data_IF_999987629387
#
_entry.id   IF_999987629387
#
_cell.length_a   1.000
_cell.length_b   1.000
_cell.length_c   1.000
_cell.angle_alpha   90.00
_cell.angle_beta   90.00
_cell.angle_gamma   90.00
#
_symmetry.space_group_name_H-M   'P 1'
#
loop_
_entity.id
_entity.type
_entity.pdbx_description
1 polymer ?
#
# COMPACT_ATOMS: atom_id res chain seq x y z
N UNK A 1 19.38 -18.90 9.58
CA UNK A 1 18.73 -17.31 9.21
C UNK A 1 17.08 -17.52 8.92
N UNK A 2 16.22 -18.62 8.10
CA UNK A 2 15.25 -18.51 7.96
C UNK A 2 14.45 -18.83 9.25
N UNK A 3 14.73 -19.53 9.93
CA UNK A 3 13.91 -19.74 11.37
C UNK A 3 14.09 -18.93 12.04
N UNK A 4 14.88 -18.20 12.24
CA UNK A 4 14.91 -16.53 12.96
C UNK A 4 13.99 -15.43 12.68
N UNK A 5 14.29 -15.44 11.19
CA UNK A 5 13.32 -14.28 10.23
C UNK A 5 11.97 -14.69 10.40
N UNK A 6 11.36 -16.19 10.74
CA UNK A 6 10.30 -16.54 10.47
C UNK A 6 10.12 -16.86 11.69
N UNK A 7 10.93 -16.57 13.06
CA UNK A 7 10.48 -16.13 14.35
C UNK A 7 9.83 -14.93 14.91
N UNK A 8 10.73 -13.75 13.43
CA UNK A 8 10.81 -12.52 13.68
C UNK A 8 9.39 -11.76 13.54
N UNK A 9 9.10 -12.21 12.39
CA UNK A 9 7.73 -12.16 11.64
C UNK A 9 6.73 -12.57 12.42
N UNK A 10 6.75 -13.45 12.82
CA UNK A 10 5.29 -14.31 13.53
C UNK A 10 5.25 -13.57 14.95
N UNK A 11 6.27 -12.71 15.21
CA UNK A 11 6.62 -11.91 16.39
C UNK A 11 5.58 -10.52 16.17
N UNK A 12 5.84 -10.03 15.29
CA UNK A 12 5.30 -8.91 14.56
C UNK A 12 4.48 -8.77 14.02
N UNK A 13 3.86 -9.78 13.51
CA UNK A 13 2.42 -10.10 12.83
C UNK A 13 1.48 -10.94 13.85
N UNK A 14 2.11 -10.85 15.16
CA UNK A 14 1.06 -11.60 16.01
C UNK A 14 -0.16 -10.80 15.81
N UNK A 15 -1.17 -11.57 16.55
CA UNK A 15 -2.74 -10.93 16.63
C UNK A 15 -2.66 -9.83 17.32
N UNK A 16 -1.42 -9.22 18.13
CA UNK A 16 -1.46 -8.06 19.02
C UNK A 16 -1.29 -6.76 17.54
N UNK A 17 -0.91 -6.88 16.87
CA UNK A 17 -0.88 -6.04 15.67
C UNK A 17 -2.29 -6.18 15.11
N UNK A 18 -2.41 -7.52 13.96
CA UNK A 18 -3.67 -7.66 13.99
C UNK A 18 -4.81 -6.53 14.83
N UNK A 19 -5.09 -7.12 15.59
CA UNK A 19 -6.02 -6.28 16.52
C UNK A 19 -5.72 -4.75 16.94
N UNK A 20 -4.56 -4.45 16.67
CA UNK A 20 -4.18 -3.24 17.14
C UNK A 20 -4.56 -2.09 15.83
N UNK A 21 -4.45 -2.83 14.33
CA UNK A 21 -5.10 -2.01 13.09
C UNK A 21 -6.21 -2.16 13.47
N UNK A 22 -6.58 -3.44 13.45
CA UNK A 22 -8.45 -3.20 13.29
C UNK A 22 -9.67 -2.48 14.18
N UNK A 23 -8.56 -2.44 15.42
CA UNK A 23 -9.27 -1.72 16.67
C UNK A 23 -9.23 -0.29 16.64
N UNK A 24 -7.88 0.32 15.77
CA UNK A 24 -7.41 1.29 15.02
C UNK A 24 -8.47 2.00 14.22
N UNK A 25 -8.65 1.85 13.11
CA UNK A 25 -9.38 1.34 12.03
C UNK A 25 -11.14 1.59 12.43
N UNK A 26 -11.23 0.34 13.66
CA UNK A 26 -12.78 0.97 13.88
C UNK A 26 -13.08 2.73 15.19
N UNK A 27 -11.68 2.33 16.38
CA UNK A 27 -11.78 4.13 16.97
C UNK A 27 -11.81 5.22 16.07
N UNK A 28 -10.62 5.01 14.53
CA UNK A 28 -11.07 6.51 13.70
C UNK A 28 -12.32 6.29 12.52
N UNK A 29 -13.08 5.22 12.76
CA UNK A 29 -14.09 5.07 11.80
C UNK A 29 -14.90 5.83 12.69
N UNK A 30 -15.39 5.34 14.23
CA UNK A 30 -16.48 5.91 15.05
C UNK A 30 -16.33 7.27 15.05
N UNK A 31 -15.11 7.67 16.03
CA UNK A 31 -14.98 9.24 15.96
C UNK A 31 -14.88 10.32 15.29
N UNK A 32 -14.76 10.15 13.86
CA UNK A 32 -14.47 10.22 12.32
C UNK A 32 -16.18 10.42 12.50
N UNK A 33 -17.06 9.75 12.46
CA UNK A 33 -18.04 9.53 12.26
C UNK A 33 -18.66 9.17 11.50
N UNK A 34 -17.76 7.70 10.71
CA UNK A 34 -17.61 6.95 9.32
C UNK A 34 -17.14 8.26 8.18
N UNK A 35 -16.45 8.66 8.23
CA UNK A 35 -16.16 9.81 7.62
C UNK A 35 -16.32 9.06 6.12
N UNK A 36 -15.71 7.98 5.79
CA UNK A 36 -15.24 6.86 4.97
C UNK A 36 -16.20 6.78 3.77
N UNK A 37 -17.69 7.03 4.93
CA UNK A 37 -18.80 6.99 3.74
C UNK A 37 -19.51 8.12 3.79
N UNK A 38 -19.45 9.02 4.66
CA UNK A 38 -20.06 10.49 4.34
C UNK A 38 -19.06 11.27 3.36
N UNK A 39 -17.87 11.25 3.55
CA UNK A 39 -17.47 11.97 2.61
C UNK A 39 -16.88 11.64 1.32
N UNK A 40 -17.55 10.57 0.71
CA UNK A 40 -17.29 9.98 -0.21
C UNK A 40 -16.83 10.38 -1.82
N UNK A 41 -17.82 10.99 -1.75
CA UNK A 41 -18.57 11.93 -3.26
C UNK A 41 -17.88 13.59 -3.23
N UNK A 42 -16.95 13.50 -1.89
CA UNK A 42 -16.20 14.70 -1.44
C UNK A 42 -14.72 14.11 -2.13
N UNK A 43 -14.33 13.05 -1.30
CA UNK A 43 -12.78 12.69 -1.33
C UNK A 43 -12.91 12.16 -2.84
N UNK A 44 -13.83 12.10 -3.55
CA UNK A 44 -13.08 12.15 -5.51
C UNK A 44 -13.53 13.36 -6.14
N UNK A 45 -14.18 14.22 -5.24
CA UNK A 45 -13.91 16.02 -6.42
C UNK A 45 -12.79 16.34 -5.83
N UNK A 46 -12.16 16.24 -5.13
CA UNK A 46 -10.81 16.82 -4.09
C UNK A 46 -10.07 16.08 -5.31
N UNK A 47 -9.80 14.81 -5.77
CA UNK A 47 -9.03 14.97 -6.79
C UNK A 47 -8.67 15.92 -7.65
N UNK A 48 -9.59 16.31 -8.11
CA UNK A 48 -9.06 17.07 -9.51
C UNK A 48 -9.49 18.72 -8.76
N UNK A 49 -9.33 19.05 -7.65
CA UNK A 49 -9.23 20.37 -6.62
C UNK A 49 -7.56 20.73 -6.70
N UNK A 50 -7.07 21.94 -6.97
CA UNK A 50 -5.83 22.06 -6.45
C UNK A 50 -5.03 22.09 -7.66
N UNK A 51 -3.85 22.80 -7.40
CA UNK A 51 -2.77 23.48 -8.49
C UNK A 51 -1.49 22.99 -8.32
N UNK A 52 -0.58 22.52 -8.89
CA UNK A 52 0.61 22.13 -8.83
C UNK A 52 1.32 23.58 -8.19
N UNK A 53 2.91 23.84 -7.31
CA UNK A 53 3.21 25.18 -7.06
C UNK A 53 4.52 24.85 -7.30
N UNK A 54 5.89 25.77 -6.86
CA UNK A 54 7.15 25.79 -6.82
C UNK A 54 7.50 24.45 -6.06
N UNK A 55 6.67 24.72 -4.66
CA UNK A 55 7.15 23.86 -3.74
C UNK A 55 6.70 22.23 -3.78
N UNK A 56 5.13 22.21 -4.44
CA UNK A 56 4.35 21.26 -3.85
C UNK A 56 3.89 20.74 -5.36
N UNK A 57 2.89 19.42 -4.90
CA UNK A 57 2.57 18.79 -6.12
C UNK A 57 1.10 19.24 -5.88
N UNK A 58 0.39 18.87 -7.51
CA UNK A 58 -1.45 19.10 -7.16
C UNK A 58 -1.88 17.62 -6.44
N UNK A 59 -3.38 17.77 -6.02
CA UNK A 59 -3.80 16.65 -4.96
C UNK A 59 -3.66 15.06 -6.42
N UNK A 60 -3.99 15.84 -6.96
CA UNK A 60 -3.83 14.49 -8.07
C UNK A 60 -2.39 13.63 -8.11
N UNK A 61 -1.52 14.75 -8.32
CA UNK A 61 -0.22 13.93 -8.54
C UNK A 61 0.26 13.49 -6.81
N UNK A 62 0.34 14.02 -5.55
CA UNK A 62 0.27 13.15 -4.33
C UNK A 62 -0.57 11.89 -4.65
N UNK A 63 -2.29 11.85 -5.28
CA UNK A 63 -2.82 10.81 -5.06
C UNK A 63 -2.02 9.62 -5.97
N UNK A 64 -1.51 10.33 -7.38
CA UNK A 64 -0.94 9.32 -8.30
C UNK A 64 0.34 8.37 -7.64
N UNK A 65 0.97 9.30 -6.83
CA UNK A 65 2.43 9.09 -6.34
C UNK A 65 2.02 7.79 -4.97
N UNK A 66 0.76 8.26 -4.18
CA UNK A 66 0.65 7.21 -3.18
C UNK A 66 0.09 6.14 -3.47
N UNK A 67 -0.71 6.07 -4.96
CA UNK A 67 -1.42 4.98 -5.56
C UNK A 67 0.01 4.27 -5.90
N UNK A 68 1.15 4.87 -6.60
CA UNK A 68 2.19 4.34 -7.29
C UNK A 68 3.05 3.30 -6.07
N UNK A 69 2.87 3.81 -5.02
CA UNK A 69 3.71 2.71 -3.85
C UNK A 69 2.49 1.58 -3.67
N UNK A 70 1.36 1.62 -3.43
CA UNK A 70 0.50 0.85 -3.02
C UNK A 70 -0.19 -0.16 -3.92
N UNK A 71 -0.21 0.25 -5.55
CA UNK A 71 -0.67 -0.09 -6.39
C UNK A 71 0.57 -1.30 -6.69
N UNK A 72 0.82 -2.57 -5.96
CA UNK A 72 2.63 -3.53 -6.32
C UNK A 72 2.02 -4.73 -6.61
N UNK A 73 3.18 -5.53 -6.19
CA UNK A 73 3.01 -7.10 -6.03
C UNK A 73 1.86 -7.69 -4.71
N UNK A 74 1.52 -6.76 -3.93
CA UNK A 74 0.42 -6.72 -2.72
C UNK A 74 -0.67 -7.37 -3.41
N UNK A 75 -1.38 -6.79 -4.46
CA UNK A 75 -2.52 -6.38 -4.89
C UNK A 75 -2.42 -8.12 -6.41
N UNK A 76 -1.64 -8.35 -6.43
CA UNK A 76 -1.54 -9.85 -7.19
C UNK A 76 -0.87 -11.06 -6.63
N UNK A 77 0.16 -10.64 -6.34
CA UNK A 77 0.62 -12.12 -5.42
C UNK A 77 -0.16 -12.28 -4.45
N UNK A 78 -0.07 -11.14 -3.34
CA UNK A 78 -0.52 -10.86 -2.19
C UNK A 78 -1.77 -11.20 -1.92
N UNK A 79 -2.57 -10.99 -2.81
CA UNK A 79 -4.13 -11.46 -2.62
C UNK A 79 -4.23 -13.09 -2.89
N UNK A 80 -3.44 -13.80 -4.52
CA UNK A 80 -3.43 -15.09 -4.78
C UNK A 80 -2.60 -15.40 -3.39
N UNK A 81 -1.95 -15.05 -2.32
CA UNK A 81 -1.24 -15.67 -0.90
C UNK A 81 -2.38 -15.77 -0.39
N UNK A 82 -3.13 -14.83 -0.18
CA UNK A 82 -4.29 -14.40 1.11
C UNK A 82 -5.56 -15.61 0.76
N UNK A 83 -5.62 -15.82 -0.42
CA UNK A 83 -6.41 -17.03 -0.87
C UNK A 83 -5.71 -18.38 -0.28
N UNK A 84 -4.67 -18.58 -0.85
CA UNK A 84 -3.84 -19.43 -0.59
C UNK A 84 -3.89 -20.42 0.66
N UNK A 85 -3.72 -18.94 1.84
CA UNK A 85 -3.73 -19.67 3.11
C UNK A 85 -4.80 -19.40 4.08
N UNK A 86 -5.53 -18.65 3.84
CA UNK A 86 -6.90 -18.02 4.39
C UNK A 86 -8.28 -18.36 3.48
N UNK A 87 -8.06 -19.42 2.31
CA UNK A 87 -9.02 -19.80 1.67
C UNK A 87 -10.03 -18.06 1.25
N UNK A 88 -10.89 -18.48 0.28
CA UNK A 88 -11.53 -17.41 0.02
C UNK A 88 -12.06 -16.04 0.81
N UNK A 89 -12.33 -16.63 2.40
CA UNK A 89 -12.86 -15.43 2.99
C UNK A 89 -11.87 -14.56 3.46
N UNK A 90 -10.38 -14.94 3.32
CA UNK A 90 -9.20 -13.95 3.29
C UNK A 90 -9.88 -12.45 2.27
N UNK A 91 -10.45 -13.02 1.66
CA UNK A 91 -10.61 -11.43 0.48
C UNK A 91 -11.65 -10.53 1.68
N UNK A 92 -13.09 -10.92 1.92
CA UNK A 92 -13.60 -10.30 3.03
C UNK A 92 -13.06 -9.63 4.19
N UNK A 93 -11.69 -10.11 4.51
CA UNK A 93 -10.87 -9.64 5.82
C UNK A 93 -9.87 -8.42 5.01
N UNK A 94 -9.61 -8.04 3.92
CA UNK A 94 -9.20 -7.55 2.78
C UNK A 94 -9.88 -5.95 2.87
N UNK A 95 -11.01 -6.76 2.41
CA UNK A 95 -12.22 -5.18 2.29
C UNK A 95 -12.39 -4.68 3.68
N UNK A 96 -12.94 -5.28 4.45
CA UNK A 96 -13.22 -5.04 5.98
C UNK A 96 -11.86 -4.23 6.36
N UNK A 97 -10.37 -4.42 6.11
CA UNK A 97 -9.38 -3.93 6.92
C UNK A 97 -8.96 -2.57 5.86
N UNK A 98 -9.17 -2.63 4.40
CA UNK A 98 -9.17 -1.14 3.59
C UNK A 98 -10.67 -0.04 4.26
N UNK A 99 -11.84 -0.61 4.27
CA UNK A 99 -12.64 0.07 4.53
C UNK A 99 -12.49 0.80 6.42
N UNK A 100 -12.17 0.24 7.11
CA UNK A 100 -11.77 0.59 8.30
C UNK A 100 -10.23 1.15 8.40
N UNK A 101 -9.35 0.56 7.44
CA UNK A 101 -8.09 2.15 7.17
C UNK A 101 -8.03 2.82 6.49
N UNK A 102 -9.19 3.46 5.70
CA UNK A 102 -9.85 4.67 4.81
C UNK A 102 -9.74 5.65 5.85
N UNK A 103 -10.21 5.37 7.28
CA UNK A 103 -10.30 6.59 8.61
C UNK A 103 -8.97 6.54 8.88
N UNK A 104 -7.88 5.43 8.86
CA UNK A 104 -6.64 5.71 9.64
C UNK A 104 -5.69 6.44 8.70
N UNK A 105 -5.74 6.23 7.39
CA UNK A 105 -5.11 7.11 5.92
C UNK A 105 -5.52 8.42 5.95
N UNK A 106 -7.03 8.75 6.28
CA UNK A 106 -7.50 10.02 6.41
C UNK A 106 -6.19 10.97 8.04
N UNK A 107 -6.19 10.13 8.70
CA UNK A 107 -5.42 10.99 10.10
C UNK A 107 -3.95 10.75 9.89
N UNK A 108 -3.42 9.67 9.41
CA UNK A 108 -2.28 9.84 8.80
C UNK A 108 -1.92 10.82 7.83
N UNK A 109 -2.63 11.29 6.93
CA UNK A 109 -2.69 12.22 5.65
C UNK A 109 -2.85 13.58 6.35
N UNK A 110 -3.66 14.05 6.74
CA UNK A 110 -3.66 15.00 7.21
C UNK A 110 -2.76 15.66 8.75
N UNK A 111 -2.04 14.57 9.45
CA UNK A 111 -1.46 14.69 10.34
C UNK A 111 0.00 14.86 9.53
N UNK A 112 0.48 14.76 8.05
CA UNK A 112 1.29 14.94 7.44
C UNK A 112 1.40 15.87 6.36
N UNK A 113 -0.08 16.61 6.35
CA UNK A 113 -0.49 17.75 6.20
C UNK A 113 0.28 18.90 7.25
N UNK A 114 -0.37 19.02 8.32
CA UNK A 114 -0.15 20.02 9.58
C UNK A 114 0.91 19.53 9.34
N UNK A 115 2.11 19.22 9.57
CA UNK A 115 3.45 19.11 10.20
C UNK A 115 4.78 18.99 8.71
N UNK A 116 4.36 19.24 8.01
CA UNK A 116 5.06 19.27 6.66
C UNK A 116 5.86 20.40 7.11
N UNK A 117 7.37 20.50 6.13
CA UNK A 117 8.17 21.24 5.90
C UNK A 117 9.01 21.37 4.67
N UNK A 118 9.23 22.81 4.74
CA UNK A 118 10.03 22.68 3.28
C UNK A 118 11.67 22.42 3.28
N UNK A 119 12.11 21.88 2.75
CA UNK A 119 13.39 21.10 2.63
C UNK A 119 13.54 21.25 1.25
N UNK A 120 14.96 21.82 0.27
CA UNK A 120 15.51 22.18 -0.32
C UNK A 120 14.69 22.62 -1.91
N UNK A 121 13.90 23.58 -0.70
CA UNK A 121 13.03 23.85 -1.60
C UNK A 121 11.38 23.32 -1.90
N UNK A 122 11.58 22.02 -1.45
CA UNK A 122 10.12 21.19 -1.49
C UNK A 122 9.87 20.91 -0.30
N UNK A 123 8.25 20.72 -0.50
CA UNK A 123 7.39 20.07 0.83
C UNK A 123 7.83 18.75 1.09
N UNK A 124 8.28 18.34 2.50
CA UNK A 124 8.25 17.16 3.00
C UNK A 124 7.49 17.12 4.14
N UNK A 125 6.92 15.98 4.49
CA UNK A 125 6.49 15.50 5.65
C UNK A 125 6.47 14.12 5.60
N UNK A 126 5.46 13.32 6.74
CA UNK A 126 5.35 12.03 6.82
C UNK A 126 5.38 11.59 8.42
N UNK A 127 5.47 10.51 9.34
CA UNK A 127 5.42 9.88 10.39
C UNK A 127 6.13 10.70 11.21
N UNK A 128 7.54 10.90 10.93
CA UNK A 128 8.99 11.42 11.60
C UNK A 128 8.58 12.69 11.56
N UNK A 129 8.22 13.38 11.33
CA UNK A 129 7.74 15.10 11.10
C UNK A 129 6.68 15.41 12.26
N UNK A 130 5.64 14.59 12.07
CA UNK A 130 4.25 14.85 13.13
C UNK A 130 4.83 14.16 14.63
N UNK A 131 5.39 12.90 14.71
CA UNK A 131 5.92 12.30 15.61
C UNK A 131 7.12 13.54 16.53
N UNK A 132 7.95 13.81 15.75
CA UNK A 132 8.42 15.10 16.54
C UNK A 132 7.97 16.33 16.97
N UNK A 133 7.04 17.11 16.10
CA UNK A 133 6.94 18.07 16.45
C UNK A 133 5.22 18.23 16.88
N UNK A 134 4.39 17.32 16.35
CA UNK A 134 3.26 17.28 16.97
C UNK A 134 3.20 16.41 18.44
N UNK A 135 4.13 15.09 19.09
CA UNK A 135 4.47 14.38 20.22
C UNK A 135 5.42 14.56 20.83
N UNK A 136 6.23 15.43 20.38
CA UNK A 136 7.53 16.20 20.95
C UNK A 136 8.41 15.45 21.33
N UNK A 137 8.41 13.67 20.66
CA UNK A 137 8.76 12.23 20.78
C UNK A 137 9.96 12.50 19.87
N UNK A 138 11.15 12.69 19.82
CA UNK A 138 12.33 13.05 19.00
C UNK A 138 12.92 11.76 18.39
N UNK A 139 12.93 10.71 19.77
CA UNK A 139 13.38 9.30 19.81
C UNK A 139 12.88 8.34 18.89
N UNK A 140 11.89 8.84 19.21
CA UNK A 140 10.56 7.63 18.21
C UNK A 140 10.40 8.30 17.02
N UNK A 141 10.25 9.55 16.34
CA UNK A 141 10.78 9.71 15.06
C UNK A 141 12.10 9.49 14.66
N UNK A 142 13.00 9.50 15.08
CA UNK A 142 14.34 9.32 14.71
C UNK A 142 14.12 7.43 14.08
N UNK A 143 13.62 6.89 15.18
CA UNK A 143 13.38 5.57 15.57
C UNK A 143 12.43 4.94 13.86
N UNK A 144 11.41 5.81 14.20
CA UNK A 144 10.21 5.50 12.74
C UNK A 144 11.24 5.87 11.19
N UNK A 145 11.57 6.74 11.18
CA UNK A 145 12.44 7.39 10.31
C UNK A 145 13.59 6.15 9.92
N UNK A 146 14.40 5.83 10.80
CA UNK A 146 15.21 4.80 10.27
C UNK A 146 14.83 3.58 9.70
N UNK A 147 13.69 2.57 10.65
CA UNK A 147 12.93 1.60 10.06
C UNK A 147 12.29 2.10 9.04
N UNK A 148 11.42 2.71 8.73
CA UNK A 148 11.57 3.67 6.89
C UNK A 148 12.24 3.20 5.66
N UNK A 149 13.35 4.19 6.42
CA UNK A 149 14.49 3.54 5.27
C UNK A 149 15.06 2.51 5.29
N UNK A 150 15.07 1.69 6.50
CA UNK A 150 15.91 0.15 5.93
C UNK A 150 14.49 -0.79 5.20
N UNK A 151 13.33 -0.50 6.04
CA UNK A 151 12.50 -1.37 4.94
C UNK A 151 11.74 -0.89 3.43
N UNK A 152 11.76 0.67 3.26
CA UNK A 152 11.29 1.22 1.93
C UNK A 152 12.97 0.90 0.66
N UNK A 153 13.79 0.94 1.38
CA UNK A 153 15.52 0.37 0.36
C UNK A 153 15.79 -0.69 0.37
N UNK A 154 16.02 -1.39 1.74
CA UNK A 154 16.18 -2.55 2.29
C UNK A 154 15.25 -3.80 1.61
N UNK A 155 13.67 -4.09 2.36
CA UNK A 155 13.38 -5.29 2.57
C UNK A 155 11.97 -5.58 1.23
N UNK A 156 11.54 -4.37 1.20
CA UNK A 156 10.43 -4.12 0.37
C UNK A 156 10.79 -4.36 -0.69
N UNK A 157 11.74 -3.52 -1.65
CA UNK A 157 12.20 -3.95 -3.11
C UNK A 157 12.73 -5.11 -3.35
N UNK A 158 12.83 -5.61 -2.57
CA UNK A 158 13.00 -7.63 -3.07
C UNK A 158 11.71 -8.28 -3.18
N UNK A 159 10.54 -7.65 -2.57
CA UNK A 159 9.40 -8.40 -2.80
C UNK A 159 8.59 -7.88 -4.25
N UNK A 160 8.84 -7.00 -4.37
CA UNK A 160 8.27 -6.12 -5.52
C UNK A 160 9.30 -6.82 -7.27
N UNK A 161 10.68 -6.68 -6.70
CA UNK A 161 11.37 -7.53 -8.23
C UNK A 161 11.21 -8.94 -8.10
N UNK A 162 10.99 -9.66 -7.19
CA UNK A 162 10.99 -11.11 -7.10
C UNK A 162 9.72 -11.37 -8.05
N UNK A 163 8.33 -10.70 -7.81
CA UNK A 163 7.18 -10.96 -8.45
C UNK A 163 7.24 -10.72 -9.65
N UNK A 164 8.39 -9.54 -10.21
CA UNK A 164 8.58 -9.18 -11.99
C UNK A 164 9.37 -10.49 -12.55
N UNK A 165 10.25 -10.77 -11.63
CA UNK A 165 11.00 -11.82 -12.55
C UNK A 165 10.44 -13.22 -12.67
N UNK A 166 9.97 -13.61 -11.69
CA UNK A 166 9.21 -15.08 -11.62
C UNK A 166 8.02 -14.98 -12.69
N UNK A 167 7.28 -13.72 -12.79
CA UNK A 167 6.19 -13.45 -13.76
C UNK A 167 7.00 -13.25 -15.23
N UNK A 168 8.07 -13.04 -15.15
CA UNK A 168 8.90 -12.56 -16.27
C UNK A 168 9.36 -14.16 -16.82
N UNK A 169 9.69 -14.84 -15.84
CA UNK A 169 10.19 -16.20 -15.62
C UNK A 169 9.10 -16.84 -16.53
N UNK A 170 7.83 -17.05 -15.58
CA UNK A 170 6.48 -18.26 -16.44
C UNK A 170 5.88 -17.28 -17.54
N UNK A 171 6.03 -16.38 -17.94
CA UNK A 171 5.19 -15.63 -19.42
C UNK A 171 6.73 -15.68 -20.18
N UNK A 172 7.45 -15.13 -20.45
CA UNK A 172 8.22 -14.87 -21.64
C UNK A 172 9.69 -15.88 -21.46
N UNK A 173 10.24 -17.41 -20.37
CA UNK A 173 11.31 -17.79 -19.80
C UNK A 173 12.30 -17.12 -19.96
N UNK A 174 12.58 -15.73 -19.54
CA UNK A 174 13.30 -14.50 -19.58
C UNK A 174 13.81 -15.18 -17.96
N UNK A 175 15.10 -15.87 -17.94
CA UNK A 175 15.59 -16.07 -16.33
C UNK A 175 15.81 -14.76 -15.50
N UNK A 176 15.31 -15.18 -14.66
CA UNK A 176 15.27 -14.20 -13.16
C UNK A 176 16.53 -13.36 -13.38
N UNK A 177 18.03 -13.56 -13.60
CA UNK A 177 19.17 -12.68 -13.34
C UNK A 177 18.89 -11.37 -14.61
N UNK A 178 18.56 -12.06 -15.63
CA UNK A 178 18.15 -10.43 -16.55
C UNK A 178 17.25 -9.74 -16.29
N UNK A 179 15.80 -10.32 -16.10
CA UNK A 179 15.07 -9.62 -15.31
C UNK A 179 15.68 -8.29 -14.10
N UNK A 180 15.94 -9.38 -13.28
CA UNK A 180 16.24 -8.15 -12.24
C UNK A 180 17.48 -6.85 -12.77
N UNK A 181 18.49 -7.26 -13.56
CA UNK A 181 19.43 -6.25 -14.24
C UNK A 181 18.54 -5.52 -15.24
N UNK A 182 17.75 -5.64 -15.74
CA UNK A 182 16.69 -4.90 -16.56
C UNK A 182 16.36 -3.82 -15.63
N UNK A 183 15.06 -4.39 -14.63
CA UNK A 183 15.02 -3.51 -13.70
C UNK A 183 15.29 -2.46 -13.05
N UNK A 184 17.01 -2.80 -12.53
CA UNK A 184 17.84 -1.92 -11.47
C UNK A 184 18.06 -1.11 -12.59
N UNK A 185 18.63 -1.47 -14.10
CA UNK A 185 18.67 -0.38 -15.14
C UNK A 185 18.27 0.90 -15.16
N UNK A 186 16.83 0.25 -15.46
CA UNK A 186 15.38 1.25 -15.62
C UNK A 186 15.18 1.93 -14.07
N UNK A 187 15.70 1.29 -12.87
CA UNK A 187 15.06 2.20 -11.86
C UNK A 187 16.38 3.80 -11.60
N UNK A 188 17.67 2.90 -12.08
CA UNK A 188 18.97 3.95 -11.94
C UNK A 188 18.67 5.02 -12.94
N UNK A 189 18.02 4.95 -13.80
CA UNK A 189 17.95 5.58 -14.61
C UNK A 189 16.66 6.95 -14.64
N UNK A 190 15.90 6.73 -13.32
CA UNK A 190 14.91 7.28 -12.89
C UNK A 190 15.45 8.01 -11.95
N UNK A 191 15.54 7.20 -10.67
CA UNK A 191 15.89 7.60 -9.41
C UNK A 191 16.87 8.40 -9.38
N UNK A 192 18.13 8.34 -10.29
CA UNK A 192 19.61 9.36 -10.11
C UNK A 192 18.51 10.89 -10.88
N UNK A 193 17.72 10.96 -11.15
CA UNK A 193 17.08 12.10 -12.48
C UNK A 193 15.96 12.70 -10.70
N UNK A 194 16.30 12.09 -9.44
CA UNK A 194 14.72 12.74 -8.28
C UNK A 194 14.19 12.64 -8.40
N UNK A 195 13.01 13.53 -7.12
CA UNK A 195 11.80 13.05 -7.26
C UNK A 195 10.60 14.01 -7.68
N UNK A 196 11.17 15.00 -8.66
CA UNK A 196 10.18 15.23 -9.84
C UNK A 196 10.27 14.44 -10.89
N UNK A 197 11.15 13.79 -11.36
CA UNK A 197 11.46 13.15 -12.36
C UNK A 197 10.70 11.50 -12.22
N UNK A 198 10.81 11.31 -10.54
CA UNK A 198 9.66 10.09 -10.32
C UNK A 198 7.62 10.55 -10.53
N UNK A 199 7.55 11.54 -9.66
CA UNK A 199 6.13 11.90 -10.00
C UNK A 199 5.69 11.88 -11.20
N UNK A 200 6.35 12.78 -12.00
CA UNK A 200 6.07 12.72 -13.51
C UNK A 200 6.26 11.46 -14.46
N UNK A 201 6.65 9.96 -13.80
CA UNK A 201 6.45 9.32 -14.50
C UNK A 201 5.29 8.33 -13.82
N UNK A 202 5.11 8.76 -12.63
CA UNK A 202 4.28 7.79 -11.68
C UNK A 202 2.86 8.76 -12.28
N UNK A 203 2.63 9.81 -12.40
CA UNK A 203 1.31 10.47 -12.74
C UNK A 203 0.67 9.73 -14.46
N UNK A 204 1.94 9.15 -15.19
CA UNK A 204 1.22 8.77 -16.50
C UNK A 204 1.26 7.24 -16.30
N UNK A 205 1.90 6.71 -15.75
CA UNK A 205 2.20 5.06 -15.67
C UNK A 205 1.03 4.35 -15.00
N UNK A 206 0.75 5.36 -13.82
CA UNK A 206 -0.34 4.42 -12.57
C UNK A 206 -1.61 4.62 -13.55
N UNK A 207 -2.23 5.52 -13.76
CA UNK A 207 -3.48 5.60 -14.09
C UNK A 207 -3.56 4.72 -15.66
N UNK A 208 -3.03 4.36 -16.59
CA UNK A 208 -2.76 3.16 -17.61
C UNK A 208 -2.67 2.03 -16.74
N UNK A 209 -1.57 1.88 -15.73
CA UNK A 209 -1.43 -0.12 -15.59
C UNK A 209 -2.82 -0.26 -14.53
N UNK A 210 -3.07 0.47 -13.33
CA UNK A 210 -4.50 0.43 -13.01
C UNK A 210 -5.71 0.39 -13.92
N UNK A 211 -6.05 1.30 -15.23
CA UNK A 211 -6.81 0.76 -15.65
C UNK A 211 -6.74 0.03 -16.27
N UNK A 212 -6.05 -0.63 -17.32
CA UNK A 212 -5.61 -2.01 -17.66
C UNK A 212 -5.99 -2.90 -16.87
N UNK A 213 -5.58 -2.76 -15.58
CA UNK A 213 -5.61 -4.24 -14.92
C UNK A 213 -7.17 -4.22 -14.53
N UNK A 214 -7.70 -2.81 -13.87
CA UNK A 214 -9.18 -3.20 -13.67
C UNK A 214 -9.77 -3.80 -14.59
N UNK A 215 -9.80 -3.01 -16.39
CA UNK A 215 -10.80 -3.35 -17.44
C UNK A 215 -10.31 -4.66 -17.42
N UNK A 216 -9.52 -5.70 -17.62
CA UNK A 216 -9.61 -6.90 -18.09
C UNK A 216 -10.25 -7.92 -16.84
N UNK A 217 -10.11 -7.29 -15.59
CA UNK A 217 -11.45 -8.00 -14.51
C UNK A 217 -12.28 -7.56 -15.16
N UNK A 218 -12.81 -6.67 -15.16
CA UNK A 218 -14.34 -6.47 -15.87
C UNK A 218 -14.63 -7.28 -17.00
N UNK A 219 -13.84 -7.31 -18.02
CA UNK A 219 -13.66 -8.30 -19.04
C UNK A 219 -14.42 -9.83 -18.41
N UNK A 220 -13.39 -10.30 -17.29
CA UNK A 220 -13.49 -11.43 -16.77
C UNK A 220 -14.83 -11.78 -16.21
N UNK A 221 -15.48 -10.59 -15.44
CA UNK A 221 -16.46 -10.59 -14.53
C UNK A 221 -17.69 -10.72 -15.76
N UNK A 222 -17.67 -9.90 -16.63
CA UNK A 222 -18.33 -9.61 -17.33
C UNK A 222 -18.85 -10.88 -18.49
N UNK A 223 -17.95 -11.91 -18.81
CA UNK A 223 -17.66 -13.12 -19.19
C UNK A 223 -18.52 -14.19 -18.14
N UNK A 224 -18.46 -14.07 -17.17
CA UNK A 224 -18.88 -15.24 -15.86
C UNK A 224 -20.14 -14.35 -15.17
N UNK A 225 -20.76 -13.15 -15.70
CA UNK A 225 -21.40 -12.83 -15.26
C UNK A 225 -22.49 -13.27 -14.24
N UNK A 226 -23.06 -14.28 -14.96
CA UNK A 226 -24.01 -15.25 -13.78
C UNK A 226 -23.32 -15.88 -12.79
N UNK A 227 -21.97 -16.01 -12.61
CA UNK A 227 -21.67 -16.41 -11.33
C UNK A 227 -21.40 -15.35 -9.85
N UNK A 228 -21.31 -14.18 -10.28
CA UNK A 228 -21.00 -12.98 -9.35
C UNK A 228 -21.79 -13.51 -8.17
N UNK A 229 -23.12 -13.49 -7.94
CA UNK A 229 -23.67 -13.83 -6.74
C UNK A 229 -22.82 -15.19 -5.64
N UNK A 230 -23.08 -16.14 -7.06
CA UNK A 230 -22.37 -17.56 -6.00
C UNK A 230 -20.74 -16.91 -5.51
N UNK A 231 -19.92 -16.13 -6.43
CA UNK A 231 -18.63 -15.77 -5.73
C UNK A 231 -18.73 -15.27 -4.61
N UNK A 232 -19.70 -13.78 -4.71
CA UNK A 232 -19.53 -12.90 -3.38
C UNK A 232 -20.30 -13.90 -2.06
N UNK A 233 -21.27 -14.86 -2.12
CA UNK A 233 -21.63 -15.66 -1.34
C UNK A 233 -20.56 -16.98 -0.46
N UNK A 234 -19.63 -17.21 -1.61
CA UNK A 234 -18.77 -17.91 -1.36
C UNK A 234 -17.89 -17.50 -0.55
N UNK A 235 -17.54 -15.86 -1.07
CA UNK A 235 -16.14 -15.17 0.10
C UNK A 235 -16.70 -14.70 1.10
N UNK A 236 -17.81 -14.38 1.51
CA UNK A 236 -19.07 -14.12 2.84
C UNK A 236 -19.06 -15.09 3.49
N UNK A 237 -19.57 -16.42 2.98
CA UNK A 237 -20.04 -17.55 3.96
C UNK A 237 -18.34 -18.40 4.31
N UNK A 238 -17.03 -18.33 3.72
CA UNK A 238 -15.69 -18.56 4.04
C UNK A 238 -15.56 -17.24 4.81
N UNK A 239 -16.15 -16.51 5.15
CA UNK A 239 -15.08 -15.65 6.00
C UNK A 239 -15.56 -15.52 7.32
N UNK A 240 -16.95 -16.10 7.82
CA UNK A 240 -18.01 -16.27 8.49
C UNK A 240 -18.15 -18.06 8.95
N UNK A 241 -17.12 -19.11 8.64
CA UNK A 241 -17.41 -19.86 9.02
C UNK A 241 -18.47 -21.00 8.55
N UNK A 242 -19.01 -20.73 7.38
CA UNK A 242 -20.15 -21.37 7.11
C UNK A 242 -19.65 -22.12 5.70
N UNK A 243 -18.83 -22.00 5.47
CA UNK A 243 -18.70 -22.51 4.21
C UNK A 243 -17.77 -23.83 4.35
N UNK A 244 -18.11 -25.48 4.62
CA UNK A 244 -17.49 -26.39 4.98
C UNK A 244 -16.11 -26.85 4.32
N UNK A 245 -15.51 -26.53 3.35
CA UNK A 245 -14.77 -26.48 2.44
C UNK A 245 -13.59 -25.90 3.19
N UNK A 246 -13.95 -24.53 3.90
CA UNK A 246 -12.52 -24.00 4.38
C UNK A 246 -12.87 -23.49 6.02
N UNK A 247 -13.87 -24.77 6.59
CA UNK A 247 -13.75 -24.16 8.09
C UNK A 247 -12.41 -24.07 9.03
N UNK A 248 -11.87 -25.51 8.14
CA UNK A 248 -10.60 -25.35 9.20
C UNK A 248 -9.28 -24.13 8.57
N UNK A 249 -9.58 -23.62 7.83
CA UNK A 249 -8.94 -22.20 7.67
C UNK A 249 -9.35 -20.91 8.05
N UNK A 250 -10.08 -21.14 8.97
CA UNK A 250 -11.49 -19.41 9.52
C UNK A 250 -10.62 -18.12 10.00
N UNK A 251 -9.25 -18.88 11.13
CA UNK A 251 -9.20 -17.74 11.77
C UNK A 251 -7.84 -17.52 10.91
N UNK A 252 -6.94 -18.32 9.74
CA UNK A 252 -6.76 -18.01 8.92
C UNK A 252 -6.54 -16.95 8.06
N UNK A 253 -7.77 -17.17 7.63
CA UNK A 253 -8.61 -16.20 6.52
C UNK A 253 -8.55 -14.61 7.37
N UNK A 254 -8.94 -14.32 8.67
CA UNK A 254 -9.05 -13.45 9.20
C UNK A 254 -7.28 -12.50 9.26
N UNK A 255 -6.22 -13.95 9.36
CA UNK A 255 -4.90 -13.11 9.98
C UNK A 255 -4.52 -12.91 8.52
N UNK A 256 -4.44 -13.75 7.47
CA UNK A 256 -4.16 -13.26 6.26
C UNK A 256 -4.58 -12.52 5.71
N UNK A 257 -6.10 -12.44 5.56
CA UNK A 257 -6.88 -11.20 5.05
C UNK A 257 -6.57 -9.97 5.53
N UNK A 258 -6.12 -9.26 6.33
CA UNK A 258 -6.05 -8.32 7.55
C UNK A 258 -4.33 -8.14 7.15
N UNK A 259 -3.76 -8.99 6.80
CA UNK A 259 -2.43 -9.37 6.95
C UNK A 259 -1.67 -8.85 5.28
N UNK A 260 -2.43 -9.27 4.70
CA UNK A 260 -1.75 -9.05 3.16
C UNK A 260 -3.29 -7.42 2.58
N UNK A 261 -3.75 -7.11 3.69
CA UNK A 261 -4.85 -6.06 2.91
C UNK A 261 -3.76 -4.93 3.46
N UNK A 262 -3.31 -4.42 4.99
CA UNK A 262 -2.60 -3.79 5.22
C UNK A 262 -1.62 -3.98 4.50
N UNK A 263 -0.81 -5.09 3.92
CA UNK A 263 0.49 -4.88 3.01
C UNK A 263 0.17 -4.14 1.98
N UNK A 264 -1.15 -4.41 1.12
CA UNK A 264 -1.70 -4.04 0.02
C UNK A 264 -1.87 -2.46 0.39
N UNK A 265 -3.02 -1.67 0.98
CA UNK A 265 -3.44 -0.10 0.99
C UNK A 265 -2.59 0.54 1.93
N UNK A 266 -1.33 -0.14 2.54
CA UNK A 266 -0.40 0.59 3.73
C UNK A 266 -1.67 1.44 4.91
N UNK A 267 -2.96 0.98 4.85
CA UNK A 267 -3.53 2.26 5.95
C UNK A 267 -2.88 1.42 7.34
N UNK A 268 -2.39 2.80 8.06
CA UNK A 268 -1.52 2.30 9.44
C UNK A 268 -0.47 2.39 9.06
N UNK A 269 0.29 1.81 8.07
CA UNK A 269 1.61 1.69 7.81
C UNK A 269 2.84 3.15 8.32
N UNK A 270 1.95 3.99 7.45
CA UNK A 270 2.84 6.20 7.68
C UNK A 270 3.40 6.01 6.18
N UNK A 271 3.17 5.30 5.37
CA UNK A 271 3.90 5.46 3.89
C UNK A 271 2.84 6.35 3.57
N UNK A 272 2.06 6.63 3.13
CA UNK A 272 0.74 7.19 2.43
C UNK A 272 0.82 8.81 2.98
N UNK A 273 1.71 9.07 4.29
CA UNK A 273 2.00 11.13 4.49
C UNK A 273 2.56 11.14 3.98
N UNK A 274 3.90 10.69 3.18
CA UNK A 274 4.79 11.32 2.48
C UNK A 274 4.24 11.70 1.16
N UNK A 275 3.71 11.36 0.33
CA UNK A 275 3.01 11.53 -0.88
C UNK A 275 1.70 12.62 -0.61
N UNK A 276 1.43 12.50 0.58
CA UNK A 276 0.01 13.69 0.84
C UNK A 276 0.89 14.87 1.48
N UNK A 277 1.56 15.16 2.44
CA UNK A 277 2.59 16.16 2.59
C UNK A 277 3.32 17.25 1.78
N UNK A 278 3.53 15.67 0.06
CA UNK A 278 3.78 16.96 -0.96
C UNK A 278 2.71 17.52 -1.53
N UNK A 279 1.72 18.02 -0.93
CA UNK A 279 0.87 18.72 -1.61
C UNK A 279 0.37 19.94 -1.34
N UNK A 280 0.05 21.00 -2.42
CA UNK A 280 -0.30 22.12 -1.82
C UNK A 280 -2.02 22.20 -2.07
N UNK A 281 -1.93 22.25 -1.25
CA UNK A 281 -3.63 22.57 -0.58
C UNK A 281 -3.84 23.49 0.54
N UNK A 282 -5.39 23.91 0.47
CA UNK A 282 -5.72 25.31 1.31
C UNK A 282 -6.03 24.70 2.81
N UNK A 283 -6.19 23.21 2.90
CA UNK A 283 -6.74 22.52 4.63
C UNK A 283 -6.28 21.53 4.17
N UNK A 284 -5.58 20.73 5.56
CA UNK A 284 -5.01 19.31 5.83
C UNK A 284 -6.11 18.65 5.34
N UNK A 285 -7.56 18.45 5.66
CA UNK A 285 -8.25 17.56 5.57
C UNK A 285 -8.89 17.32 4.36
N UNK A 286 -8.58 18.51 2.83
CA UNK A 286 -8.78 17.68 1.60
C UNK A 286 -8.03 17.42 1.36
N UNK A 287 -6.46 17.27 1.52
CA UNK A 287 -5.50 15.61 1.27
C UNK A 287 -6.05 14.73 2.05
N UNK A 288 -5.92 14.92 3.65
CA UNK A 288 -6.74 13.54 4.02
C UNK A 288 -7.52 13.10 3.62
N UNK A 289 -8.74 13.57 2.81
CA UNK A 289 -9.91 12.94 2.33
C UNK A 289 -9.29 11.91 0.70
N UNK A 290 -8.31 12.88 -0.02
CA UNK A 290 -7.95 12.42 -0.92
C UNK A 290 -7.09 11.34 -0.80
N UNK A 291 -6.42 11.21 -0.15
CA UNK A 291 -5.65 9.96 0.56
C UNK A 291 -6.60 8.52 1.54
N UNK A 292 -7.60 9.06 1.89
CA UNK A 292 -8.61 8.14 2.62
C UNK A 292 -9.15 7.23 1.49
N UNK A 293 -9.40 8.00 0.09
CA UNK A 293 -9.97 7.59 -1.08
C UNK A 293 -8.57 6.55 -1.70
N UNK A 294 -7.59 6.57 -1.55
CA UNK A 294 -6.57 5.62 -2.51
C UNK A 294 -6.60 4.69 -1.77
N UNK A 295 -7.37 4.04 -0.59
CA UNK A 295 -7.02 2.97 0.15
C UNK A 295 -8.35 2.09 -0.41
N UNK A 296 -9.43 2.67 -1.35
CA UNK A 296 -10.14 2.13 -1.76
C UNK A 296 -10.03 1.75 -3.84
N UNK A 297 -9.21 2.46 -4.22
CA UNK A 297 -8.77 2.53 -5.09
C UNK A 297 -7.41 1.03 -5.37
N UNK A 298 -7.14 0.95 -4.53
CA UNK A 298 -6.01 -0.13 -3.70
C UNK A 298 -7.11 -1.67 -3.50
N UNK A 299 -7.59 -1.85 -3.07
CA UNK A 299 -7.72 -2.89 -2.15
C UNK A 299 -9.47 -3.59 -2.57
N UNK A 300 -10.46 -1.94 -3.30
CA UNK A 300 -11.89 -2.22 -3.40
C UNK A 300 -11.86 -2.78 -4.79
N UNK A 301 -10.81 -1.51 -5.52
CA UNK A 301 -11.00 -2.31 -7.00
C UNK A 301 -9.59 -2.88 -7.34
N UNK A 302 -8.57 -2.94 -7.05
CA UNK A 302 -7.54 -3.56 -7.78
C UNK A 302 -7.37 -5.08 -7.46
N UNK A 303 -7.38 -4.76 -5.27
CA UNK A 303 -7.30 -6.29 -5.14
C UNK A 303 -8.15 -7.45 -5.34
N UNK A 304 -9.29 -6.58 -5.10
CA UNK A 304 -10.72 -7.17 -5.51
C UNK A 304 -11.04 -7.70 -7.27
N UNK A 305 -10.56 -7.33 -8.23
CA UNK A 305 -10.33 -7.27 -9.13
C UNK A 305 -9.11 -8.64 -9.61
N UNK A 306 -8.14 -8.72 -8.82
CA UNK A 306 -7.10 -10.31 -8.76
C UNK A 306 -8.01 -10.94 -7.87
N UNK A 307 -8.81 -11.38 -6.97
CA UNK A 307 -9.83 -11.85 -6.36
C UNK A 307 -10.77 -12.29 -6.93
N UNK A 308 -11.30 -11.98 -7.30
CA UNK A 308 -12.37 -12.12 -8.66
C UNK A 308 -11.62 -13.09 -9.95
N UNK A 309 -10.86 -12.19 -10.33
CA UNK A 309 -10.19 -13.14 -11.27
C UNK A 309 -9.56 -14.81 -11.32
N UNK A 310 -9.27 -14.69 -10.09
CA UNK A 310 -8.58 -16.18 -9.76
C UNK A 310 -9.63 -17.41 -9.24
N UNK A 311 -10.49 -16.47 -8.41
CA UNK A 311 -11.74 -17.02 -7.85
C UNK A 311 -13.01 -17.77 -9.01
N UNK A 312 -13.09 -16.79 -10.18
CA UNK A 312 -14.17 -16.94 -11.13
C UNK A 312 -13.81 -18.27 -11.58
N UNK A 313 -12.58 -18.56 -12.32
CA UNK A 313 -11.84 -19.27 -13.08
C UNK A 313 -11.18 -20.94 -11.79
N UNK A 314 -11.95 -20.72 -10.79
CA UNK A 314 -11.33 -21.09 -9.60
C UNK A 314 -9.55 -22.08 -9.60
N UNK A 315 -8.83 -20.94 -10.31
CA UNK A 315 -7.19 -21.50 -10.31
C UNK A 315 -6.61 -20.83 -8.94
N UNK A 316 -7.04 -21.24 -8.02
CA UNK A 316 -6.01 -21.32 -6.57
C UNK A 316 -6.50 -22.55 -6.40
N UNK A 317 -5.01 -22.92 -4.92
CA UNK A 317 -5.18 -24.05 -4.26
C UNK A 317 -4.79 -23.15 -3.20
N UNK A 318 -6.03 -23.72 -1.38
CA UNK A 318 -6.05 -23.60 -0.47
C UNK A 318 -5.17 -24.72 0.31
N UNK A 319 -4.22 -24.26 1.20
CA UNK A 319 -3.28 -24.98 2.30
C UNK A 319 -3.74 -25.46 3.12
N UNK A 320 -3.72 -26.88 3.58
CA UNK A 320 -4.15 -26.95 4.95
C UNK A 320 -3.20 -27.15 5.83
N UNK A 321 -3.55 -26.29 6.89
CA UNK A 321 -2.71 -26.17 8.25
C UNK A 321 -1.94 -27.44 8.78
N UNK A 322 -2.32 -28.59 8.42
CA UNK A 322 -2.17 -30.02 8.77
C UNK A 322 -1.50 -30.71 7.64
N UNK A 323 -0.82 -29.88 6.57
CA UNK A 323 -0.40 -30.49 5.38
C UNK A 323 -1.03 -30.92 4.51
N UNK A 324 -0.80 -30.77 3.49
CA UNK A 324 -1.40 -30.46 1.73
C UNK A 324 -2.51 -29.43 1.48
N UNK A 325 -3.18 -29.89 1.12
CA UNK A 325 -4.05 -28.93 0.55
C UNK A 325 -6.04 -29.00 0.85
N UNK A 326 -6.55 -28.07 1.01
CA UNK A 326 -7.85 -28.03 1.18
C UNK A 326 -8.73 -27.98 -0.01
N UNK A 327 -7.63 -27.71 -0.93
CA UNK A 327 -8.45 -27.36 -2.29
C UNK A 327 -7.30 -27.36 -3.20
N UNK A 328 -7.08 -28.09 -4.14
CA UNK A 328 -5.58 -28.26 -5.04
C UNK A 328 -6.08 -28.13 -6.58
N UNK A 329 -6.49 -26.74 -7.25
CA UNK A 329 -6.84 -26.75 -8.78
C UNK A 329 -5.56 -26.58 -9.88
N UNK A 330 -5.03 -26.04 -9.28
CA UNK A 330 -3.35 -25.95 -10.09
C UNK A 330 -2.22 -26.82 -8.80
N UNK A 331 -2.33 -28.12 -9.70
CA UNK A 331 -1.12 -28.47 -9.09
C UNK A 331 0.63 -28.24 -9.63
N UNK A 332 1.48 -27.78 -8.41
CA UNK A 332 2.50 -27.49 -8.69
C UNK A 332 2.38 -26.34 -8.96
N UNK A 333 2.05 -25.44 -9.08
CA UNK A 333 1.61 -23.89 -9.32
C UNK A 333 2.03 -23.82 -8.20
N UNK A 334 2.96 -22.40 -8.19
CA UNK A 334 3.35 -21.40 -7.14
C UNK A 334 2.45 -20.64 -6.58
N UNK A 335 2.33 -20.45 -5.13
CA UNK A 335 1.39 -19.44 -4.70
C UNK A 335 2.39 -17.97 -4.90
N UNK A 336 1.10 -17.11 -5.41
CA UNK A 336 1.67 -15.81 -5.85
C UNK A 336 0.97 -15.20 -7.43
N UNK A 337 1.68 -14.58 -8.02
CA UNK A 337 1.40 -13.87 -9.01
C UNK A 337 0.64 -15.09 -10.33
N UNK A 338 1.41 -16.80 -10.31
CA UNK A 338 0.90 -17.61 -11.04
C UNK A 338 -0.16 -18.11 -11.23
N UNK A 339 -1.07 -17.51 -9.94
CA UNK A 339 -2.59 -17.93 -10.06
C UNK A 339 -3.57 -17.31 -10.81
N UNK A 340 -3.18 -15.50 -10.62
CA UNK A 340 -3.43 -14.66 -11.58
C UNK A 340 -3.44 -14.99 -13.08
N UNK A 341 -1.88 -15.21 -13.53
CA UNK A 341 -1.25 -16.03 -15.08
C UNK A 341 -2.39 -16.95 -14.99
N UNK A 342 -2.36 -17.99 -14.51
CA UNK A 342 -3.80 -18.95 -15.06
C UNK A 342 -4.78 -18.86 -14.86
N UNK A 343 -5.49 -17.74 -14.16
CA UNK A 343 -6.65 -17.31 -14.47
C UNK A 343 -6.85 -16.62 -15.44
N UNK A 344 -6.13 -15.35 -16.03
CA UNK A 344 -6.43 -15.27 -16.93
C UNK A 344 -6.30 -15.75 -18.03
N UNK A 345 -5.18 -16.71 -18.14
CA UNK A 345 -4.85 -18.09 -19.12
C UNK A 345 -6.11 -19.07 -19.49
N UNK A 346 -7.46 -19.22 -18.19
CA UNK A 346 -7.75 -20.19 -18.20
C UNK A 346 -9.24 -19.39 -19.72
N UNK A 347 -9.28 -17.96 -20.09
CA UNK A 347 -10.13 -17.31 -20.95
C UNK A 347 -9.23 -16.89 -21.88
N UNK A 348 -8.13 -16.58 -21.41
CA UNK A 348 -7.21 -15.55 -22.85
C UNK A 348 -5.64 -16.56 -22.93
N UNK A 349 -5.96 -17.90 -23.43
CA UNK A 349 -4.90 -18.49 -23.29
C UNK A 349 -3.40 -17.78 -23.81
N UNK A 350 -3.62 -17.16 -24.69
CA UNK A 350 -1.97 -16.68 -25.49
C UNK A 350 -1.69 -15.24 -24.86
N UNK A 351 -2.46 -14.22 -24.12
CA UNK A 351 -2.17 -13.22 -23.33
C UNK A 351 -2.12 -13.31 -22.07
N UNK A 352 -2.90 -13.85 -21.45
CA UNK A 352 -2.85 -13.91 -19.73
C UNK A 352 -1.62 -14.01 -18.98
N UNK A 353 -0.88 -15.11 -19.44
CA UNK A 353 0.82 -14.73 -18.96
C UNK A 353 1.67 -13.50 -18.78
N UNK A 354 1.56 -13.07 -19.98
CA UNK A 354 1.85 -11.92 -20.81
C UNK A 354 1.66 -10.50 -20.26
N UNK A 355 0.08 -10.29 -19.80
CA UNK A 355 -0.35 -9.67 -19.52
C UNK A 355 -0.35 -9.25 -17.92
N UNK A 356 -0.32 -10.24 -17.05
CA UNK A 356 -0.12 -10.14 -15.49
C UNK A 356 1.29 -10.35 -15.34
N UNK A 357 2.71 -10.21 -16.03
CA UNK A 357 3.87 -10.34 -16.23
C UNK A 357 4.09 -8.74 -16.43
N UNK A 358 4.08 -8.16 -17.72
CA UNK A 358 3.86 -6.61 -18.14
C UNK A 358 3.15 -5.74 -16.77
N UNK A 359 2.05 -6.41 -16.63
CA UNK A 359 1.12 -5.41 -15.62
C UNK A 359 2.22 -5.45 -13.88
N UNK A 360 2.63 -6.53 -13.66
CA UNK A 360 3.35 -6.73 -12.48
C UNK A 360 4.67 -5.85 -12.89
N UNK A 361 5.47 -5.80 -13.81
CA UNK A 361 6.09 -5.06 -14.03
C UNK A 361 6.31 -3.38 -13.90
N UNK A 362 5.21 -3.03 -14.49
CA UNK A 362 4.70 -1.51 -14.05
C UNK A 362 4.23 -1.33 -12.41
N UNK A 363 3.46 -2.22 -12.03
CA UNK A 363 2.88 -1.84 -10.66
C UNK A 363 3.91 -2.24 -9.76
N UNK A 364 4.52 -3.35 -9.61
CA UNK A 364 5.86 -3.48 -8.56
C UNK A 364 7.25 -2.66 -8.75
N UNK A 365 7.19 -1.96 -10.22
CA UNK A 365 8.24 -1.04 -11.11
C UNK A 365 7.89 0.25 -10.01
N UNK A 366 7.01 0.96 -10.29
CA UNK A 366 6.06 1.83 -9.44
C UNK A 366 6.11 1.66 -7.89
N UNK A 367 6.48 0.67 -7.36
CA UNK A 367 6.18 0.82 -6.02
C UNK A 367 7.62 1.04 -5.79
N UNK A 368 8.49 0.67 -6.06
CA UNK A 368 9.78 0.77 -5.93
C UNK A 368 10.00 2.02 -6.29
N UNK A 369 9.81 2.69 -6.94
CA UNK A 369 10.21 4.08 -7.13
C UNK A 369 9.69 4.36 -6.05
N UNK A 370 8.18 4.93 -5.84
CA UNK A 370 7.74 5.20 -4.43
C UNK A 370 8.45 4.86 -3.25
N UNK A 371 9.13 3.74 -2.89
CA UNK A 371 9.65 3.38 -1.64
C UNK A 371 10.96 4.20 -1.73
N UNK A 372 11.88 4.39 -2.91
CA UNK A 372 13.07 5.50 -3.19
C UNK A 372 12.28 7.13 -2.29
N UNK A 373 11.05 7.55 -2.61
CA UNK A 373 10.70 9.22 -2.57
C UNK A 373 10.26 8.69 -0.91
N UNK A 374 10.12 7.73 -0.38
CA UNK A 374 9.95 7.55 1.01
C UNK A 374 11.06 7.22 1.90
N UNK A 375 11.62 6.47 1.27
CA UNK A 375 13.70 6.52 2.19
C UNK A 375 14.06 7.75 2.05
N UNK A 376 14.41 8.35 0.82
CA UNK A 376 15.10 10.14 0.20
C UNK A 376 14.48 11.06 1.53
N UNK A 377 13.14 10.56 1.79
CA UNK A 377 12.32 11.70 2.58
C UNK A 377 12.30 11.29 3.70
N UNK A 378 12.46 10.30 4.55
CA UNK A 378 13.40 9.76 5.90
C UNK A 378 14.41 10.18 5.98
N UNK A 379 15.44 9.87 5.24
CA UNK A 379 17.19 10.34 4.97
C UNK A 379 17.22 11.40 5.39
N UNK A 380 16.49 12.36 4.66
CA UNK A 380 16.28 14.03 4.74
C UNK A 380 15.99 14.75 5.97
N UNK A 381 15.19 13.71 6.76
CA UNK A 381 14.68 14.35 8.26
C UNK A 381 15.88 13.81 9.00
N UNK A 382 16.25 12.61 8.83
CA UNK A 382 17.94 12.05 9.71
C UNK A 382 19.14 13.03 9.55
N UNK A 383 19.17 13.15 7.94
CA UNK A 383 20.50 14.04 7.76
C UNK A 383 20.22 15.21 7.44
N UNK A 384 19.71 16.34 8.66
CA UNK A 384 20.27 17.81 8.30
C UNK A 384 20.62 18.58 7.53
N UNK A 385 22.07 18.05 7.38
CA UNK A 385 23.02 18.16 6.72
C UNK A 385 23.09 18.14 5.06
N UNK A 386 22.27 17.05 4.75
CA UNK A 386 21.75 17.00 3.11
C UNK A 386 23.43 16.63 2.46
N UNK A 387 23.89 15.86 3.07
CA UNK A 387 25.13 15.09 2.51
C UNK A 387 24.86 14.13 1.52
N UNK A 388 25.10 14.69 -0.11
CA UNK A 388 24.85 14.37 -1.48
C UNK A 388 25.30 12.64 -0.83
N UNK A 389 26.09 12.19 -0.55
CA UNK A 389 26.72 10.81 -0.68
C UNK A 389 25.81 9.86 0.42
N UNK A 390 25.29 10.58 1.15
CA UNK A 390 24.15 9.16 1.97
C UNK A 390 23.15 9.38 1.10
N UNK A 391 22.73 9.99 0.02
CA UNK A 391 21.82 10.07 -0.94
C UNK A 391 22.11 9.14 -1.83
N UNK A 392 23.65 8.96 -2.27
CA UNK A 392 23.61 7.95 -3.19
C UNK A 392 24.04 6.53 -2.76
N UNK A 393 24.42 6.41 -1.24
CA UNK A 393 24.22 5.30 -0.47
C UNK A 393 22.67 4.46 -0.43
N UNK A 394 22.20 5.04 -0.26
CA UNK A 394 20.48 5.13 -0.31
C UNK A 394 20.54 4.09 -1.51
N UNK A 395 20.53 4.93 -3.11
CA UNK A 395 20.42 4.35 -4.38
C UNK A 395 21.01 3.01 -4.77
N UNK A 396 21.90 3.09 -4.22
CA UNK A 396 22.99 1.66 -4.17
C UNK A 396 22.35 0.99 -2.93
N UNK A 397 21.90 1.02 -2.09
CA UNK A 397 21.23 0.19 -1.48
C UNK A 397 20.12 -0.61 -1.96
N UNK A 398 19.18 0.41 -2.69
CA UNK A 398 18.09 0.00 -3.34
C UNK A 398 18.27 -0.87 -4.41
N UNK A 399 19.30 -0.42 -5.28
CA UNK A 399 19.14 -1.36 -6.33
C UNK A 399 19.68 -2.58 -6.38
N UNK A 400 20.95 -2.28 -5.30
CA UNK A 400 21.43 -4.02 -4.84
C UNK A 400 20.42 -4.55 -4.25
N UNK A 401 19.31 -4.08 -3.34
CA UNK A 401 17.99 -4.65 -2.72
C UNK A 401 16.78 -5.26 -3.96
N UNK A 402 16.89 -4.08 -4.81
CA UNK A 402 16.27 -5.02 -6.30
C UNK A 402 16.67 -6.06 -6.78
N UNK A 403 18.05 -5.85 -7.06
CA UNK A 403 18.86 -7.12 -7.43
C UNK A 403 18.46 -8.46 -7.02
N UNK A 404 19.00 -8.08 -5.59
CA UNK A 404 19.21 -8.96 -4.91
C UNK A 404 17.93 -9.72 -4.49
N UNK A 405 16.63 -9.38 -4.35
CA UNK A 405 15.24 -9.87 -4.16
C UNK A 405 14.78 -10.54 -5.74
N UNK A 406 15.12 -10.10 -6.63
CA UNK A 406 14.76 -11.42 -8.15
C UNK A 406 15.48 -11.92 -8.48
N UNK A 407 16.79 -12.68 -7.46
CA UNK A 407 17.37 -14.03 -7.21
C UNK A 407 17.35 -14.50 -6.45
N UNK A 408 16.48 -14.33 -5.58
CA UNK A 408 16.26 -15.30 -3.87
C UNK A 408 14.88 -15.51 -3.96
N UNK A 409 14.56 -16.33 -3.95
CA UNK A 409 12.83 -17.14 -3.11
C UNK A 409 12.20 -16.07 -2.46
N UNK A 410 10.89 -16.40 -3.24
CA UNK A 410 10.23 -16.06 -2.74
C UNK A 410 9.22 -15.96 -1.00
N UNK A 411 9.41 -17.27 -0.95
CA UNK A 411 9.46 -17.20 0.94
C UNK A 411 10.34 -15.84 1.64
N UNK A 412 11.87 -16.24 1.09
CA UNK A 412 12.24 -15.16 1.79
C UNK A 412 12.39 -13.46 1.91
N UNK A 413 12.20 -13.18 0.41
CA UNK A 413 11.54 -11.94 -0.41
C UNK A 413 10.25 -11.39 0.90
N UNK A 414 9.20 -11.90 0.98
CA UNK A 414 7.89 -12.00 1.40
C UNK A 414 8.35 -11.74 2.88
N UNK A 415 9.07 -12.92 3.77
CA UNK A 415 9.15 -12.78 5.19
C UNK A 415 10.13 -11.68 5.62
N UNK A 416 11.08 -10.84 4.46
CA UNK A 416 11.74 -9.27 5.06
C UNK A 416 10.61 -8.43 4.52
N UNK A 417 9.84 -8.80 3.53
CA UNK A 417 8.42 -7.40 3.35
C UNK A 417 8.00 -7.14 4.31
N UNK A 418 7.65 -8.29 5.22
CA UNK A 418 6.35 -8.12 6.38
C UNK A 418 7.31 -7.61 7.61
N UNK A 419 8.61 -7.72 7.83
CA UNK A 419 8.83 -7.89 8.60
C UNK A 419 9.16 -5.79 8.73
N UNK A 420 9.33 -5.48 7.35
CA UNK A 420 9.19 -3.73 7.25
C UNK A 420 8.11 -3.55 7.45
N UNK A 421 7.40 -3.74 6.54
CA UNK A 421 5.76 -3.68 6.76
C UNK A 421 5.28 -3.69 8.29
N UNK A 422 5.09 -4.78 9.28
CA UNK A 422 5.31 -4.36 10.17
C UNK A 422 5.31 -3.94 11.46
N UNK A 423 6.94 -3.56 11.48
CA UNK A 423 7.73 -2.65 11.98
C UNK A 423 7.12 -1.19 11.88
N UNK A 424 6.95 -0.70 10.57
CA UNK A 424 6.40 0.48 10.44
C UNK A 424 5.22 1.17 11.01
N UNK A 425 4.38 -0.47 11.00
CA UNK A 425 2.50 -0.06 10.88
C UNK A 425 2.70 -0.27 12.72
N UNK A 426 3.71 -0.80 13.28
CA UNK A 426 3.67 -1.16 14.78
C UNK A 426 4.12 0.62 15.61
N UNK A 427 4.43 1.13 14.53
CA UNK A 427 5.88 2.57 15.00
C UNK A 427 4.83 3.87 15.02
N UNK A 428 3.78 3.35 13.52
CA UNK A 428 3.09 4.39 13.07
C UNK A 428 1.81 4.46 13.69
N UNK A 429 0.95 3.11 14.05
CA UNK A 429 0.11 3.25 14.49
C UNK A 429 -0.35 3.72 16.44
N UNK A 430 0.76 3.74 16.74
CA UNK A 430 0.44 3.91 18.05
C UNK A 430 1.06 5.65 17.79
N UNK A 431 1.28 6.29 17.46
CA UNK A 431 1.88 7.54 17.18
C UNK A 431 0.68 8.62 16.65
N UNK A 432 -0.28 7.36 15.61
CA UNK A 432 -1.13 8.41 15.12
C UNK A 432 -2.74 8.31 16.31
N UNK A 433 -2.76 7.35 17.30
CA UNK A 433 -3.79 7.03 17.87
C UNK A 433 -3.13 8.12 19.59
N UNK A 434 -2.08 7.99 19.82
CA UNK A 434 -1.29 9.18 20.31
C UNK A 434 -1.84 10.59 20.08
N UNK A 435 -1.35 10.91 18.61
CA UNK A 435 -1.27 12.28 18.01
C UNK A 435 -2.49 12.28 17.04
N UNK A 436 -3.89 11.95 17.74
CA UNK A 436 -5.23 12.09 17.03
C UNK A 436 -5.97 13.01 16.99
N UNK A 437 -5.94 13.92 18.00
CA UNK A 437 -6.20 15.35 18.43
C UNK A 437 -6.61 16.47 17.26
N UNK A 438 -5.00 16.90 16.86
CA UNK A 438 -4.80 17.62 15.64
C UNK A 438 -5.45 17.23 14.55
N UNK A 439 -5.65 16.02 14.10
CA UNK A 439 -6.52 15.98 12.73
C UNK A 439 -8.21 15.82 13.37
N UNK A 440 -7.98 15.60 14.24
CA UNK A 440 -9.85 15.28 14.35
C UNK A 440 -10.11 16.97 14.85
N UNK A 441 -9.37 17.98 14.74
CA UNK A 441 -9.49 19.77 14.77
C UNK A 441 -9.72 19.50 13.79
N UNK A 442 -8.43 19.43 12.79
CA UNK A 442 -8.77 19.96 11.30
C UNK A 442 -9.98 19.17 10.71
N UNK A 443 -10.35 18.24 11.10
CA UNK A 443 -11.71 17.64 10.16
C UNK A 443 -13.01 18.46 10.76
N UNK A 444 -12.97 18.79 12.21
CA UNK A 444 -13.85 19.40 12.51
C UNK A 444 -13.90 21.23 11.72
N UNK A 445 -12.97 21.72 11.66
CA UNK A 445 -12.71 23.08 11.16
C UNK A 445 -13.35 23.09 9.80
N UNK A 446 -12.89 21.92 8.78
CA UNK A 446 -12.97 22.01 7.31
C UNK A 446 -14.56 21.69 7.38
N UNK A 447 -15.14 20.93 8.23
CA UNK A 447 -16.52 20.78 8.32
C UNK A 447 -17.57 22.07 8.78
N UNK A 448 -16.96 22.47 9.51
CA UNK A 448 -18.01 23.86 10.32
C UNK A 448 -17.80 25.17 8.64
N UNK A 449 -16.45 25.28 8.37
CA UNK A 449 -16.29 25.83 7.48
C UNK A 449 -16.75 25.90 5.87
N UNK A 450 -17.30 24.41 5.34
CA UNK A 450 -18.13 23.67 4.28
C UNK A 450 -19.59 24.06 4.72
N UNK A 451 -19.71 23.65 6.07
CA UNK A 451 -21.09 23.96 6.53
C UNK A 451 -21.70 25.53 6.19
N UNK A 452 -20.72 26.21 6.32
CA UNK A 452 -20.80 27.75 6.46
C UNK A 452 -20.79 28.10 4.65
N UNK A 453 -20.69 27.11 3.87
CA UNK A 453 -20.68 27.87 2.51
C UNK A 453 -19.69 28.01 1.60
N UNK A 454 -18.48 28.22 2.74
CA UNK A 454 -16.91 28.68 2.30
C UNK A 454 -16.13 27.31 1.90
N UNK A 455 -15.09 27.47 1.08
CA UNK A 455 -14.33 27.28 0.40
C UNK A 455 -12.97 26.42 1.70
N UNK A 456 -12.82 25.74 1.85
CA UNK A 456 -12.05 26.02 3.51
C UNK A 456 -10.46 26.15 3.40
N UNK A 457 -10.14 26.93 3.92
CA UNK A 457 -8.76 27.28 4.38
C UNK A 457 -8.27 27.24 6.17
N UNK A 458 -7.38 26.45 5.99
CA UNK A 458 -6.93 25.91 7.25
C UNK A 458 -6.06 26.88 7.91
N UNK A 459 -5.98 27.52 9.23
CA UNK A 459 -5.34 27.95 10.12
C UNK A 459 -5.00 27.75 11.53
N UNK A 460 -3.51 27.47 12.02
CA UNK A 460 -2.92 26.12 12.54
C UNK A 460 -3.59 26.59 14.38
N UNK A 461 -3.66 28.05 14.36
CA UNK A 461 -3.74 29.11 15.34
C UNK A 461 -5.66 28.92 15.65
N UNK A 462 -6.67 28.72 14.56
CA UNK A 462 -7.69 28.74 14.86
C UNK A 462 -8.23 27.30 15.60
N UNK A 463 -7.68 26.29 15.50
CA UNK A 463 -7.62 25.34 16.07
C UNK A 463 -6.83 24.34 16.98
N UNK A 464 -6.22 25.63 17.59
CA UNK A 464 -5.41 24.90 18.81
C UNK A 464 -3.95 24.47 18.87
N UNK A 465 -3.64 24.16 17.21
CA UNK A 465 -2.18 23.34 17.03
C UNK A 465 -1.36 24.34 16.96
N UNK A 466 -0.15 24.02 17.47
CA UNK A 466 1.38 24.09 17.59
C UNK A 466 2.13 24.10 17.33
N UNK A 467 3.20 24.70 16.98
CA UNK A 467 4.84 24.12 16.23
C UNK A 467 4.29 23.67 14.92
N UNK A 468 3.70 24.24 14.07
CA UNK A 468 3.66 24.20 12.86
C UNK A 468 4.39 25.30 12.22
N UNK A 469 5.51 24.52 11.18
CA UNK A 469 5.88 25.36 10.45
C UNK A 469 5.99 25.94 8.93
N UNK A 470 5.39 25.52 8.39
CA UNK A 470 4.81 25.74 7.03
C UNK A 470 3.25 25.29 6.99
N UNK A 471 2.28 25.92 6.96
CA UNK A 471 0.86 26.13 6.55
C UNK A 471 0.13 27.31 5.18
#
# INVERSE_FOLDING_TARGET
MEKILANINDLIWSNALIILCMGTGIYFSVVTRFLQVRYIKEMWRLLFDGKSSDKGVSSFQAFAIAISGRIGTGNIAGVATAIAMGGPGAVFWMWLIAFLGSASAFIEATLGQIYKQVNNGEYRGGPAYYIEKGLGMKWYAMLFALVTVLSTAFFLPGVQSNSIALSMQNAFSVPVAYTGAGVVLLLALIIFGGVKRIGKVAEIVVPFMAGGYILMAIVIMALNFAEIPAMISLIVRSAFDLEPAFAGVFGMAVAWGVKRGIYSNEAGQGTAPHAAAAAEVSHPAKQGLVQAFSVYIDTLFVCTATAFMILFTGKYNVVNPKGGFLVENLPGAKIGAEYTQQAISSHFPSLGAGFVAVSLLFFAFTTIMAYYYIAETNLSYLDKKGNKWMVNVLRLLLLFSTFYGSIKTAEAAWTLGDIGVGMMAWLNVIAILLLRKPALNALKDYQQQRKAGKDPVFNAKDVGINNTTEW
#
